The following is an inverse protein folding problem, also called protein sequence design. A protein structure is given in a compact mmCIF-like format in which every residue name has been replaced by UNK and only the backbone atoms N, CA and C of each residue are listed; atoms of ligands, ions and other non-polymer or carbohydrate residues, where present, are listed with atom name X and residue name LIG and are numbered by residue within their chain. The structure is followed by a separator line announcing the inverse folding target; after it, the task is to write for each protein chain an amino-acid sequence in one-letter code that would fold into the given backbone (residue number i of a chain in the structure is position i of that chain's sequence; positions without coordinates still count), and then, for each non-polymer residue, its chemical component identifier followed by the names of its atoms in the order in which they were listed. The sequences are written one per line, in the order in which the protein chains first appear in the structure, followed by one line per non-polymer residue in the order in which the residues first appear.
data_IF_638481791395
#
_entry.id   IF_638481791395
#
_cell.length_a   1.000
_cell.length_b   1.000
_cell.length_c   1.000
_cell.angle_alpha   90.00
_cell.angle_beta   90.00
_cell.angle_gamma   90.00
#
_symmetry.space_group_name_H-M   'P 1'
#
loop_
_entity.id
_entity.type
_entity.pdbx_description
1 polymer ?
#
# COMPACT_ATOMS: atom_id res chain seq x y z
N UNK A 1 -4.61 37.89 -44.32
CA UNK A 1 -4.72 36.14 -44.10
C UNK A 1 -3.98 35.61 -43.65
N UNK A 2 -2.36 35.33 -43.72
CA UNK A 2 -1.18 34.95 -42.90
C UNK A 2 -0.74 34.87 -41.04
N UNK A 3 -1.35 36.23 -40.58
CA UNK A 3 -1.81 36.51 -39.43
C UNK A 3 -2.92 35.43 -38.84
N UNK A 4 -3.76 35.03 -39.19
CA UNK A 4 -4.88 34.37 -38.75
C UNK A 4 -4.19 32.62 -38.65
N UNK A 5 -3.61 32.23 -39.61
CA UNK A 5 -3.18 31.05 -39.75
C UNK A 5 -1.74 30.71 -38.85
N UNK A 6 -0.75 32.17 -38.90
CA UNK A 6 0.32 31.94 -38.02
C UNK A 6 -0.35 31.95 -36.37
N UNK A 7 -1.59 32.80 -35.78
CA UNK A 7 -1.99 32.39 -34.50
C UNK A 7 -2.73 31.30 -34.26
N UNK A 8 -3.43 30.77 -35.40
CA UNK A 8 -4.07 29.53 -35.58
C UNK A 8 -2.98 28.10 -35.32
N UNK A 9 -2.21 27.70 -35.73
CA UNK A 9 -1.32 27.32 -35.75
C UNK A 9 -0.59 27.18 -34.39
N UNK A 10 -0.31 28.09 -33.86
CA UNK A 10 0.46 28.34 -32.41
C UNK A 10 -0.78 27.95 -31.22
N UNK A 11 -1.46 28.43 -31.23
CA UNK A 11 -2.36 28.47 -30.61
C UNK A 11 -3.44 26.45 -30.24
N UNK A 12 -3.21 25.88 -31.80
CA UNK A 12 -3.05 24.41 -31.88
C UNK A 12 -1.93 23.68 -31.26
N UNK A 13 -0.91 24.19 -31.58
CA UNK A 13 0.02 23.74 -31.34
C UNK A 13 0.59 23.96 -29.37
N UNK A 14 0.05 25.15 -28.72
CA UNK A 14 -0.37 24.75 -26.99
C UNK A 14 -0.91 24.21 -26.90
N UNK A 15 -2.26 24.00 -27.20
CA UNK A 15 -3.37 22.71 -27.09
C UNK A 15 -3.21 21.62 -26.98
N UNK A 16 -2.20 21.56 -27.95
CA UNK A 16 -1.89 19.82 -28.40
C UNK A 16 -0.65 19.43 -27.04
N UNK A 17 0.42 20.33 -26.62
CA UNK A 17 1.36 20.64 -26.17
C UNK A 17 0.83 20.39 -24.49
N UNK A 18 -0.08 21.02 -23.97
CA UNK A 18 -1.11 20.80 -22.98
C UNK A 18 -1.56 19.63 -22.86
N UNK A 19 -2.33 19.19 -23.94
CA UNK A 19 -2.74 17.58 -23.86
C UNK A 19 -1.73 16.71 -23.22
N UNK A 20 -0.98 16.87 -23.91
CA UNK A 20 0.01 15.71 -23.90
C UNK A 20 0.80 15.72 -23.01
N UNK A 21 1.30 17.21 -22.14
CA UNK A 21 2.05 17.59 -20.37
C UNK A 21 0.47 16.26 -19.81
N UNK A 22 -0.56 16.97 -19.78
CA UNK A 22 -1.78 16.31 -18.67
C UNK A 22 -1.95 14.73 -19.06
N UNK A 23 -1.95 14.24 -20.07
CA UNK A 23 -1.44 12.78 -20.51
C UNK A 23 -0.52 11.98 -19.92
N UNK A 24 0.90 12.79 -19.90
CA UNK A 24 1.85 12.23 -19.44
C UNK A 24 2.14 12.73 -17.92
N UNK A 25 1.29 13.48 -17.26
CA UNK A 25 0.98 13.54 -15.86
C UNK A 25 0.40 12.67 -15.41
N UNK A 26 -0.52 12.21 -16.05
CA UNK A 26 -1.52 10.90 -15.57
C UNK A 26 -0.65 9.71 -15.65
N UNK A 27 0.09 9.04 -16.87
CA UNK A 27 0.89 8.25 -16.83
C UNK A 27 1.88 8.34 -15.66
N UNK A 28 2.73 9.24 -15.24
CA UNK A 28 3.23 8.96 -14.65
C UNK A 28 2.63 8.93 -13.16
N UNK A 29 1.68 9.73 -12.48
CA UNK A 29 1.23 9.49 -11.71
C UNK A 29 0.13 7.92 -11.44
N UNK A 30 0.17 7.69 -12.41
CA UNK A 30 -0.67 5.99 -12.57
C UNK A 30 0.63 5.58 -12.15
N UNK A 31 1.42 5.08 -12.91
CA UNK A 31 3.05 4.34 -12.95
C UNK A 31 3.76 4.54 -11.93
N UNK A 32 3.47 5.89 -10.67
CA UNK A 32 3.83 6.11 -9.11
C UNK A 32 3.15 5.06 -7.86
N UNK A 33 1.83 5.39 -8.44
CA UNK A 33 1.16 4.84 -7.57
C UNK A 33 1.23 3.13 -7.49
N UNK A 34 1.03 2.65 -8.86
CA UNK A 34 1.55 0.97 -8.97
C UNK A 34 2.45 0.71 -8.72
N UNK A 35 3.63 1.82 -8.37
CA UNK A 35 5.11 1.32 -7.84
C UNK A 35 5.00 0.67 -6.67
N UNK A 36 4.06 2.28 -5.68
CA UNK A 36 4.26 2.49 -4.67
C UNK A 36 3.30 1.12 -3.90
N UNK A 37 2.23 0.51 -4.53
CA UNK A 37 1.45 -0.54 -4.35
C UNK A 37 2.00 -1.50 -4.23
N UNK A 38 3.07 -1.95 -5.44
CA UNK A 38 3.94 -3.20 -5.51
C UNK A 38 4.92 -3.42 -4.60
N UNK A 39 5.38 -1.92 -3.79
CA UNK A 39 6.15 -2.07 -3.12
C UNK A 39 5.67 -2.48 -1.51
N UNK A 40 4.67 -1.34 -1.61
CA UNK A 40 3.68 -2.14 -0.02
C UNK A 40 3.94 -3.50 -0.16
N UNK A 41 3.02 -3.71 -0.80
CA UNK A 41 3.08 -5.74 -1.20
C UNK A 41 3.90 -6.54 -1.00
N UNK A 42 5.08 -6.42 -1.54
CA UNK A 42 6.58 -7.21 -1.44
C UNK A 42 7.44 -6.78 0.19
N UNK A 43 6.80 -5.71 0.57
CA UNK A 43 7.63 -5.24 2.33
C UNK A 43 6.88 -5.74 3.26
N UNK A 44 5.76 -6.17 2.67
CA UNK A 44 4.86 -7.17 3.57
C UNK A 44 4.86 -8.48 3.37
N UNK A 45 5.07 -8.84 2.70
CA UNK A 45 5.21 -10.31 1.94
C UNK A 45 6.83 -10.60 2.41
N UNK A 46 7.68 -9.94 2.76
CA UNK A 46 8.93 -9.93 3.13
C UNK A 46 8.99 -9.86 4.58
N UNK A 47 8.32 -9.52 5.27
CA UNK A 47 7.92 -9.43 6.75
C UNK A 47 7.61 -10.18 7.56
N UNK A 48 8.84 -11.16 7.93
CA UNK A 48 9.00 -12.37 8.96
C UNK A 48 8.12 -12.59 10.01
N UNK A 49 7.46 -10.91 10.75
CA UNK A 49 6.75 -10.63 11.80
C UNK A 49 4.98 -10.95 11.52
N UNK A 50 5.03 -11.40 10.15
CA UNK A 50 3.45 -11.72 9.86
C UNK A 50 3.70 -13.33 10.01
N UNK A 51 5.02 -14.24 9.93
CA UNK A 51 5.09 -15.90 10.12
C UNK A 51 4.56 -16.03 11.93
N UNK A 52 3.36 -16.40 12.21
CA UNK A 52 2.80 -16.84 13.31
C UNK A 52 3.16 -18.02 13.67
N UNK A 53 4.09 -18.86 13.84
CA UNK A 53 3.62 -20.10 14.00
C UNK A 53 3.41 -20.76 15.62
N UNK A 54 2.50 -21.55 15.57
CA UNK A 54 1.50 -21.94 16.44
C UNK A 54 2.90 -22.48 18.11
N UNK A 55 3.47 -22.92 17.68
CA UNK A 55 4.68 -23.19 18.69
C UNK A 55 5.91 -21.79 19.56
N UNK A 56 5.61 -20.90 18.83
CA UNK A 56 6.35 -19.95 19.22
C UNK A 56 6.34 -18.98 20.33
N UNK A 57 7.62 -19.07 21.25
CA UNK A 57 7.15 -18.63 22.54
C UNK A 57 7.75 -17.20 22.65
N UNK A 58 6.85 -16.45 22.65
CA UNK A 58 7.13 -15.34 22.58
C UNK A 58 7.71 -14.31 24.25
N UNK A 59 9.18 -13.99 23.83
CA UNK A 59 9.91 -13.12 24.95
C UNK A 59 9.46 -11.86 24.25
N UNK A 60 9.98 -11.01 25.66
CA UNK A 60 9.39 -9.52 25.40
C UNK A 60 10.11 -8.96 24.12
N UNK A 61 11.51 -9.07 23.80
CA UNK A 61 12.18 -8.83 22.67
C UNK A 61 11.68 -9.13 21.36
N UNK A 62 10.75 -9.93 21.67
CA UNK A 62 10.08 -10.67 20.51
C UNK A 62 8.98 -10.12 20.20
N UNK A 63 7.78 -9.97 21.16
CA UNK A 63 6.78 -9.09 21.37
C UNK A 63 6.98 -7.68 20.59
N UNK A 64 9.07 -6.75 21.49
CA UNK A 64 8.95 -5.43 20.48
C UNK A 64 9.04 -5.29 18.90
N UNK A 65 9.82 -6.80 18.56
CA UNK A 65 10.12 -6.62 17.06
C UNK A 65 8.68 -7.13 16.47
N UNK A 66 8.03 -7.35 16.59
CA UNK A 66 6.46 -7.50 16.55
C UNK A 66 6.02 -5.92 16.65
N UNK A 67 5.44 -5.61 17.10
CA UNK A 67 4.88 -4.20 17.67
C UNK A 67 5.68 -3.00 16.84
N UNK A 68 7.25 -3.42 16.32
CA UNK A 68 7.96 -2.37 15.32
C UNK A 68 7.59 -2.55 14.25
N UNK A 69 7.97 -3.60 13.63
CA UNK A 69 7.36 -4.44 12.41
C UNK A 69 5.78 -3.87 12.05
N UNK A 70 4.99 -3.89 12.68
CA UNK A 70 3.66 -3.16 12.49
C UNK A 70 3.48 -1.63 12.49
N UNK A 71 4.26 -1.05 13.25
CA UNK A 71 4.63 0.41 13.05
C UNK A 71 5.08 0.67 11.98
N UNK A 72 5.75 0.07 11.71
CA UNK A 72 6.95 0.47 10.16
C UNK A 72 5.61 -0.35 9.02
N UNK A 73 5.19 -1.13 8.92
CA UNK A 73 3.71 -1.98 8.01
C UNK A 73 3.10 -0.93 8.22
N UNK A 74 2.33 -0.21 9.09
CA UNK A 74 1.75 1.38 8.46
C UNK A 74 2.48 2.41 8.28
N UNK A 75 3.39 2.41 8.26
CA UNK A 75 4.06 3.83 7.86
C UNK A 75 4.48 3.69 6.04
N UNK A 76 5.00 2.12 5.79
CA UNK A 76 4.58 2.12 3.99
C UNK A 76 2.90 1.91 4.15
N UNK A 77 2.44 1.55 4.47
CA UNK A 77 0.89 1.79 4.25
C UNK A 77 0.40 3.74 4.10
N UNK A 78 1.01 4.50 4.68
CA UNK A 78 0.79 5.84 4.82
C UNK A 78 1.42 6.10 3.48
N UNK A 79 2.60 5.43 3.19
CA UNK A 79 3.84 6.05 2.09
C UNK A 79 2.71 5.90 0.84
N UNK A 80 2.61 4.51 0.96
CA UNK A 80 1.25 4.15 -0.56
C UNK A 80 0.12 4.95 -0.58
N UNK A 81 -0.41 5.21 0.50
CA UNK A 81 -1.67 6.70 0.68
C UNK A 81 -1.23 7.79 -0.24
N UNK A 82 0.15 8.19 0.38
CA UNK A 82 0.71 9.24 -0.22
C UNK A 82 0.92 9.58 -1.67
N UNK A 83 1.32 8.54 -2.19
CA UNK A 83 1.65 7.88 -3.34
C UNK A 83 0.29 7.59 -4.47
N UNK A 84 -0.79 7.68 -4.03
CA UNK A 84 -2.15 6.89 -4.86
C UNK A 84 -2.36 8.22 -5.23
N UNK A 85 -3.39 8.08 -6.29
CA UNK A 85 -3.90 8.94 -6.97
C UNK A 85 -5.28 9.86 -6.29
N UNK A 86 -5.89 11.13 -6.70
CA UNK A 86 -7.41 11.39 -6.24
C UNK A 86 -8.01 10.44 -6.38
N UNK A 87 -9.12 9.55 -5.73
CA UNK A 87 -9.78 8.95 -6.33
C UNK A 87 -10.00 7.63 -6.82
N UNK A 88 -8.25 6.84 -6.22
CA UNK A 88 -7.79 5.74 -6.40
C UNK A 88 -8.65 4.69 -5.90
N UNK A 89 -8.88 3.44 -6.35
CA UNK A 89 -9.52 2.24 -6.15
C UNK A 89 -8.84 2.00 -4.93
N UNK A 90 -7.47 1.92 -4.88
CA UNK A 90 -6.73 1.19 -3.52
C UNK A 90 -6.82 2.32 -2.73
N UNK A 91 -7.46 3.58 -2.04
CA UNK A 91 -7.75 4.29 -1.22
C UNK A 91 -8.43 3.60 0.20
N UNK A 92 -9.37 3.12 -0.45
CA UNK A 92 -10.30 2.02 0.71
C UNK A 92 -9.89 0.98 1.74
N UNK A 93 -8.89 0.57 0.60
CA UNK A 93 -8.06 -0.69 0.97
C UNK A 93 -6.55 -0.28 1.72
N UNK A 94 -6.34 0.74 1.48
CA UNK A 94 -5.28 1.49 2.51
C UNK A 94 -5.44 1.97 3.84
N UNK A 95 -6.68 2.44 3.54
CA UNK A 95 -7.67 2.84 4.48
C UNK A 95 -8.11 1.92 5.98
N UNK A 96 -8.09 0.61 5.57
CA UNK A 96 -8.54 -0.44 5.89
C UNK A 96 -7.49 -1.11 6.77
N UNK A 97 -6.44 -1.15 5.81
CA UNK A 97 -5.14 -1.61 6.46
C UNK A 97 -4.30 -1.21 7.79
N UNK A 98 -4.39 0.23 7.19
CA UNK A 98 -4.28 1.48 8.25
C UNK A 98 -5.10 1.85 9.83
N UNK A 99 -6.36 1.14 9.66
CA UNK A 99 -7.36 0.53 10.89
C UNK A 99 -6.80 -0.30 11.51
N UNK A 100 -6.47 -1.57 10.78
CA UNK A 100 -6.09 -2.93 11.49
C UNK A 100 -5.12 -2.72 11.80
N UNK A 101 -3.95 -2.27 11.35
CA UNK A 101 -2.79 -1.64 11.90
C UNK A 101 -2.75 -1.00 13.13
N UNK A 102 -3.28 0.34 13.61
CA UNK A 102 -3.92 1.00 14.47
C UNK A 102 -4.40 -0.19 15.66
N UNK A 103 -5.55 -0.41 15.41
CA UNK A 103 -6.18 -1.78 16.34
C UNK A 103 -5.26 -2.74 17.20
N UNK A 104 -4.27 -2.87 16.38
CA UNK A 104 -3.34 -4.01 16.57
C UNK A 104 -2.65 -3.51 17.81
N UNK A 105 -1.99 -2.14 17.17
CA UNK A 105 -0.98 -1.78 18.17
C UNK A 105 -1.72 -1.09 19.06
N UNK A 106 -3.24 -0.48 19.41
CA UNK A 106 -3.70 -0.07 21.03
C UNK A 106 -3.88 -1.27 21.37
N UNK A 107 -4.30 -2.62 20.92
CA UNK A 107 -4.21 -3.79 21.44
C UNK A 107 -3.27 -4.61 22.13
N UNK A 108 -1.66 -4.05 21.49
CA UNK A 108 -0.54 -4.29 21.75
C UNK A 108 -0.14 -3.53 23.10
N UNK A 109 -0.72 -2.76 23.77
CA UNK A 109 -0.23 -2.14 24.60
C UNK A 109 -1.22 -2.44 26.13
N UNK A 110 -2.33 -3.01 26.12
CA UNK A 110 -3.32 -3.42 26.87
C UNK A 110 -3.14 -5.19 27.29
N UNK A 111 -3.08 -6.17 26.44
CA UNK A 111 -3.28 -7.69 26.34
C UNK A 111 -1.92 -8.33 26.93
N UNK A 112 -2.00 -9.80 27.36
CA UNK A 112 -1.35 -10.30 27.49
C UNK A 112 -0.76 -11.64 26.00
N UNK A 113 0.93 -12.12 26.30
CA UNK A 113 0.90 -12.14 24.53
C UNK A 113 0.18 -13.36 24.12
N UNK A 114 -0.27 -14.42 24.76
CA UNK A 114 -0.85 -15.35 24.18
C UNK A 114 -2.38 -14.57 22.81
N UNK A 115 -3.02 -13.28 23.52
CA UNK A 115 -3.94 -12.88 23.40
C UNK A 115 -3.46 -11.99 21.61
N UNK A 116 -2.24 -11.32 22.54
CA UNK A 116 -1.05 -10.79 21.09
C UNK A 116 -0.90 -11.55 19.85
N UNK A 117 -0.94 -12.49 19.96
CA UNK A 117 -0.41 -13.81 19.19
C UNK A 117 -1.81 -14.33 18.16
N UNK A 118 -2.78 -14.08 18.61
CA UNK A 118 -4.26 -14.17 18.24
C UNK A 118 -4.80 -12.77 17.31
N UNK A 119 -4.70 -11.57 17.69
CA UNK A 119 -4.28 -10.41 17.24
C UNK A 119 -3.43 -10.28 15.87
N UNK A 120 -2.31 -10.21 16.28
CA UNK A 120 -1.12 -10.88 14.97
C UNK A 120 -1.77 -11.67 14.26
N UNK A 121 -2.34 -12.45 14.29
CA UNK A 121 -3.09 -13.61 12.83
C UNK A 121 -4.06 -12.99 12.70
N UNK A 122 -4.92 -12.55 13.10
CA UNK A 122 -6.23 -11.82 12.83
C UNK A 122 -5.81 -10.51 11.94
N UNK A 123 -4.40 -9.72 12.34
CA UNK A 123 -4.02 -8.50 11.36
C UNK A 123 -3.52 -8.55 10.19
N UNK A 124 -2.36 -10.15 10.30
CA UNK A 124 -2.35 -10.25 9.31
C UNK A 124 -3.21 -11.30 8.04
N UNK A 125 -4.21 -12.16 8.37
CA UNK A 125 -5.55 -12.35 7.65
C UNK A 125 -6.34 -10.90 6.97
N UNK A 126 -6.31 -9.83 7.56
CA UNK A 126 -7.45 -8.83 7.64
C UNK A 126 -6.21 -8.01 6.02
N UNK A 127 -4.50 -7.87 6.56
CA UNK A 127 -4.21 -7.55 5.74
C UNK A 127 -3.88 -8.00 4.56
N UNK A 128 -3.95 -9.17 4.25
CA UNK A 128 -3.66 -10.61 3.12
C UNK A 128 -4.91 -10.45 2.08
N UNK A 129 -6.34 -9.80 2.95
CA UNK A 129 -7.50 -9.50 2.26
C UNK A 129 -7.44 -8.57 1.74
N UNK A 130 -7.01 -7.61 2.38
CA UNK A 130 -7.14 -5.74 1.44
C UNK A 130 -5.81 -6.13 0.39
N UNK A 131 -5.07 -7.00 0.57
CA UNK A 131 -3.92 -7.23 -0.64
C UNK A 131 -4.85 -7.66 -2.00
N UNK A 132 -5.61 -8.69 -1.52
CA UNK A 132 -6.47 -9.44 -2.55
C UNK A 132 -7.86 -8.87 -3.23
N UNK A 133 -8.12 -7.95 -2.37
CA UNK A 133 -8.96 -6.34 -2.68
C UNK A 133 -8.63 -5.50 -4.07
N UNK A 134 -7.28 -5.32 -3.23
CA UNK A 134 -6.53 -4.53 -4.35
C UNK A 134 -6.29 -4.96 -5.70
N UNK A 135 -5.94 -6.28 -5.35
CA UNK A 135 -5.79 -7.01 -6.84
C UNK A 135 -6.87 -7.17 -7.68
N UNK A 136 -8.41 -7.46 -6.90
CA UNK A 136 -8.84 -7.91 -7.62
C UNK A 136 -9.74 -6.59 -8.51
N UNK A 137 -9.59 -5.19 -8.02
CA UNK A 137 -9.79 -4.36 -8.43
C UNK A 137 -9.34 -3.67 -9.33
N UNK A 138 -7.87 -4.06 -9.54
CA UNK A 138 -6.98 -3.45 -10.49
C UNK A 138 -5.62 -4.68 -11.41
N UNK A 139 -6.12 -5.27 -11.77
CA UNK A 139 -4.96 -6.46 -12.08
C UNK A 139 -3.97 -6.14 -12.58
N UNK A 140 -3.47 -4.76 -12.43
CA UNK A 140 -1.78 -4.40 -12.81
C UNK A 140 -1.09 -4.69 -11.52
N UNK A 141 -1.91 -4.50 -9.84
CA UNK A 141 -1.06 -4.73 -9.47
C UNK A 141 -0.27 -6.43 -9.30
N UNK A 142 1.07 -6.61 -9.59
CA UNK A 142 1.49 -7.82 -10.03
C UNK A 142 2.03 -8.91 -9.08
N UNK A 143 1.80 -8.08 -7.54
CA UNK A 143 1.92 -9.57 -6.55
C UNK A 143 0.41 -9.46 -5.69
N UNK A 144 0.11 -10.66 -5.95
CA UNK A 144 -1.16 -11.38 -5.01
C UNK A 144 -0.20 -12.02 -3.77
N UNK A 145 0.96 -11.92 -3.40
CA UNK A 145 1.68 -12.43 -2.12
C UNK A 145 1.14 -12.13 -0.88
N UNK A 146 0.84 -13.16 0.25
CA UNK A 146 0.57 -13.08 1.13
C UNK A 146 1.62 -11.93 2.36
N UNK A 147 0.91 -11.46 3.19
CA UNK A 147 2.02 -10.82 4.08
C UNK A 147 2.60 -12.36 5.10
N UNK A 148 4.05 -11.76 4.99
CA UNK A 148 5.03 -12.83 5.17
C UNK A 148 5.17 -14.09 4.28
N UNK A 149 4.95 -14.01 3.13
CA UNK A 149 4.77 -15.37 2.29
C UNK A 149 6.45 -15.18 1.86
N UNK A 150 7.01 -14.31 1.58
CA UNK A 150 8.25 -14.48 1.04
C UNK A 150 9.76 -14.27 1.71
N UNK A 151 9.05 -14.69 3.30
CA UNK A 151 10.03 -14.42 4.76
C UNK A 151 10.62 -15.94 5.09
N UNK A 152 11.13 -16.71 3.90
CA UNK A 152 11.89 -18.54 4.57
C UNK A 152 12.85 -18.10 4.46
#
# INVERSE_FOLDING_TARGET
MEFFTIAFSTFLGAAVALAAQRLAAAQDASRREEAALNNLILDLAAKRAFLVADDWHWTQDEVDRVVGSVKHARDLIREARLASRPRSAALPHLQQMTRSCNMFLELSERVDRERLKGALRQLAAELSREVDGLHRGDPRYILSDAPGSLAL
#
